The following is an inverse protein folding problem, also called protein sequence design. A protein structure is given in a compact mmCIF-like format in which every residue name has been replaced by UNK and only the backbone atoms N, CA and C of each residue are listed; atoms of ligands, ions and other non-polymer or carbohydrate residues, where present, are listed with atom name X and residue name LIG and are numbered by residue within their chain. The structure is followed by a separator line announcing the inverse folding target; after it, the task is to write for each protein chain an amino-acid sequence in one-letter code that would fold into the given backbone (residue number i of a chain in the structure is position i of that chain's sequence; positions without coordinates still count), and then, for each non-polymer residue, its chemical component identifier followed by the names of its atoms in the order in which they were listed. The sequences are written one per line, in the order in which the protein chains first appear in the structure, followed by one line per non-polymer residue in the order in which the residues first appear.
data_IF_466008859658
#
_entry.id   IF_466008859658
#
_cell.length_a   1.000
_cell.length_b   1.000
_cell.length_c   1.000
_cell.angle_alpha   90.00
_cell.angle_beta   90.00
_cell.angle_gamma   90.00
#
_symmetry.space_group_name_H-M   'P 1'
#
loop_
_entity.id
_entity.type
_entity.pdbx_description
1 polymer ?
#
# COMPACT_ATOMS: atom_id res chain seq x y z
N UNK A 1 -60.01 2.42 -27.14
CA UNK A 1 -58.81 3.06 -26.61
C UNK A 1 -58.37 2.77 -25.15
N UNK A 2 -57.67 1.93 -25.13
CA UNK A 2 -57.55 1.26 -23.54
C UNK A 2 -56.66 0.31 -23.66
N UNK A 3 -55.26 0.64 -23.65
CA UNK A 3 -53.62 0.12 -23.34
C UNK A 3 -53.04 0.51 -22.47
N UNK A 4 -52.19 0.21 -22.15
CA UNK A 4 -50.99 1.19 -21.15
C UNK A 4 -51.26 1.30 -19.73
N UNK A 5 -51.33 0.18 -18.35
CA UNK A 5 -50.89 0.33 -17.26
C UNK A 5 -49.99 -0.96 -17.08
N UNK A 6 -49.48 -1.63 -17.40
CA UNK A 6 -48.95 -2.79 -16.52
C UNK A 6 -47.65 -3.27 -17.15
N UNK A 7 -46.34 -2.45 -17.27
CA UNK A 7 -44.85 -2.90 -17.80
C UNK A 7 -43.89 -1.83 -17.44
N UNK A 8 -44.68 -1.46 -15.88
CA UNK A 8 -43.69 -0.15 -15.55
C UNK A 8 -43.52 -0.65 -13.93
N UNK A 9 -43.59 -1.52 -13.11
CA UNK A 9 -43.69 -2.70 -12.12
C UNK A 9 -42.41 -3.61 -12.18
N UNK A 10 -41.90 -3.93 -13.49
CA UNK A 10 -40.82 -5.24 -13.19
C UNK A 10 -39.46 -5.01 -13.54
N UNK A 11 -39.25 -3.51 -13.29
CA UNK A 11 -37.77 -2.90 -13.84
C UNK A 11 -37.20 -2.49 -12.63
N UNK A 12 -37.83 -2.71 -11.42
CA UNK A 12 -37.04 -2.44 -10.10
C UNK A 12 -36.92 -3.40 -9.28
N UNK A 13 -37.49 -4.17 -9.46
CA UNK A 13 -36.92 -5.64 -8.61
C UNK A 13 -35.83 -6.39 -8.61
N UNK A 14 -35.30 -6.14 -9.84
CA UNK A 14 -33.88 -7.02 -9.74
C UNK A 14 -32.61 -6.48 -9.51
N UNK A 15 -32.66 -5.50 -8.51
CA UNK A 15 -31.13 -4.81 -8.24
C UNK A 15 -30.66 -5.20 -6.65
N UNK A 16 -31.23 -5.99 -6.00
CA UNK A 16 -31.00 -6.47 -4.35
C UNK A 16 -30.91 -8.28 -4.57
N UNK A 17 -29.81 -8.43 -5.76
CA UNK A 17 -29.49 -10.11 -5.62
C UNK A 17 -28.42 -9.88 -4.29
N UNK A 18 -28.65 -10.30 -2.81
CA UNK A 18 -27.51 -10.95 -1.86
C UNK A 18 -26.28 -11.41 -3.08
N UNK A 19 -25.17 -10.61 -3.48
CA UNK A 19 -24.01 -11.78 -3.86
C UNK A 19 -23.94 -12.28 -3.32
N UNK A 20 -23.46 -13.68 -3.38
CA UNK A 20 -23.21 -15.06 -2.72
C UNK A 20 -21.74 -14.49 -1.85
N UNK A 21 -21.45 -14.32 -0.69
CA UNK A 21 -20.01 -14.11 -0.78
C UNK A 21 -19.22 -14.60 -1.04
N UNK A 22 -18.12 -14.36 -1.65
CA UNK A 22 -16.63 -15.12 -1.69
C UNK A 22 -16.04 -15.94 -1.20
N UNK A 23 -16.35 -17.05 -0.93
CA UNK A 23 -15.09 -17.52 0.48
C UNK A 23 -13.74 -17.33 -0.46
N UNK A 24 -12.91 -16.72 0.11
CA UNK A 24 -11.29 -16.10 0.12
C UNK A 24 -10.81 -16.96 0.80
N UNK A 25 -8.98 -17.79 0.44
CA UNK A 25 -8.74 -18.41 1.36
C UNK A 25 -7.73 -18.06 2.72
N UNK A 26 -8.50 -18.10 4.33
CA UNK A 26 -7.77 -17.35 4.76
C UNK A 26 -6.72 -17.55 4.85
N UNK A 27 -6.31 -15.98 5.49
CA UNK A 27 -4.70 -15.43 5.23
C UNK A 27 -4.23 -14.44 4.60
N UNK A 28 -3.41 -14.31 3.99
CA UNK A 28 -2.67 -12.86 3.59
C UNK A 28 -3.32 -13.15 1.58
N UNK A 29 -3.72 -11.79 1.28
CA UNK A 29 -4.21 -11.82 -0.12
C UNK A 29 -3.47 -11.64 -1.14
N UNK A 30 -1.95 -11.36 -0.94
CA UNK A 30 -1.00 -11.49 -1.61
C UNK A 30 -0.23 -12.52 -2.28
N UNK A 31 -0.79 -13.89 -1.87
CA UNK A 31 0.11 -15.18 -2.36
C UNK A 31 0.76 -15.31 -3.78
N UNK A 32 -0.06 -14.80 -4.43
CA UNK A 32 0.46 -15.07 -6.01
C UNK A 32 2.04 -13.96 -6.05
N UNK A 33 2.25 -13.36 -5.51
CA UNK A 33 3.15 -12.25 -5.44
C UNK A 33 4.60 -13.35 -6.34
N UNK A 34 5.20 -12.45 -7.30
CA UNK A 34 6.05 -13.15 -8.39
C UNK A 34 7.21 -12.13 -8.47
N UNK A 35 8.69 -12.63 -8.52
CA UNK A 35 9.79 -11.54 -8.45
C UNK A 35 9.77 -10.90 -9.68
N UNK A 36 10.24 -10.42 -10.26
CA UNK A 36 10.81 -9.51 -11.39
C UNK A 36 11.32 -10.55 -12.44
N UNK A 37 11.26 -10.87 -13.56
CA UNK A 37 12.06 -11.20 -14.69
C UNK A 37 13.18 -10.58 -15.34
N UNK A 38 13.51 -9.30 -15.33
CA UNK A 38 14.29 -8.60 -15.70
C UNK A 38 15.96 -8.44 -14.96
N UNK A 39 16.12 -8.76 -14.24
CA UNK A 39 17.07 -9.21 -12.98
C UNK A 39 18.08 -10.04 -13.72
N UNK A 40 17.44 -11.25 -14.36
CA UNK A 40 17.77 -12.69 -14.87
C UNK A 40 18.25 -11.71 -16.31
N UNK A 41 17.43 -11.64 -17.03
CA UNK A 41 18.10 -11.14 -18.77
C UNK A 41 19.02 -9.43 -18.69
N UNK A 42 18.98 -9.09 -17.21
CA UNK A 42 20.03 -7.80 -17.05
C UNK A 42 21.25 -8.31 -16.90
N UNK A 43 21.54 -10.32 -16.40
CA UNK A 43 22.79 -10.78 -16.08
C UNK A 43 22.88 -11.48 -14.61
N UNK A 44 22.04 -10.91 -13.97
CA UNK A 44 22.36 -10.93 -12.35
C UNK A 44 21.38 -12.57 -12.25
N UNK A 45 22.86 -13.33 -11.25
CA UNK A 45 22.19 -14.82 -11.13
C UNK A 45 21.01 -14.64 -10.30
N UNK A 46 20.21 -15.73 -10.36
CA UNK A 46 18.83 -16.15 -10.13
C UNK A 46 18.54 -15.95 -8.44
N UNK A 47 18.01 -15.10 -7.80
CA UNK A 47 17.81 -14.71 -6.87
C UNK A 47 18.92 -13.96 -6.05
N UNK A 48 20.16 -13.96 -6.52
CA UNK A 48 21.13 -12.87 -6.03
C UNK A 48 20.98 -11.60 -6.93
N UNK A 49 19.36 -11.17 -6.74
CA UNK A 49 19.44 -9.38 -7.23
C UNK A 49 18.22 -8.89 -6.16
N UNK A 50 18.32 -7.92 -5.85
CA UNK A 50 17.45 -7.29 -4.66
C UNK A 50 17.20 -5.57 -5.10
N UNK A 51 16.11 -5.02 -5.15
CA UNK A 51 15.58 -4.23 -5.73
C UNK A 51 15.49 -2.89 -3.97
N UNK A 52 16.67 -2.13 -4.54
CA UNK A 52 17.24 -1.00 -3.12
C UNK A 52 16.62 0.61 -3.56
N UNK A 53 15.95 1.11 -2.75
CA UNK A 53 15.46 2.43 -2.53
C UNK A 53 16.66 3.23 -1.35
N UNK A 54 17.77 3.58 -2.15
CA UNK A 54 17.91 4.00 -0.71
C UNK A 54 18.86 5.55 -1.24
N UNK A 55 17.91 6.42 -0.38
CA UNK A 55 18.04 8.06 -0.90
C UNK A 55 19.82 8.31 -0.18
N UNK A 56 20.05 9.03 -1.37
CA UNK A 56 21.43 9.94 -1.26
C UNK A 56 22.48 8.85 -2.17
N UNK A 57 22.24 7.89 -1.95
CA UNK A 57 23.50 6.84 -3.13
C UNK A 57 22.39 6.67 -4.41
N UNK A 58 21.57 6.59 -4.92
CA UNK A 58 20.65 7.17 -6.14
C UNK A 58 19.79 7.33 -5.78
N UNK A 59 19.34 8.33 -6.89
CA UNK A 59 17.91 8.91 -6.89
C UNK A 59 16.92 7.90 -7.72
N UNK A 60 15.96 7.72 -7.43
CA UNK A 60 15.20 6.54 -7.73
C UNK A 60 15.36 5.13 -6.99
N UNK A 61 15.11 3.95 -8.11
CA UNK A 61 15.41 2.61 -7.89
C UNK A 61 16.79 2.55 -8.12
N UNK A 62 17.07 0.97 -7.62
CA UNK A 62 18.57 0.50 -8.24
C UNK A 62 18.11 -1.16 -7.93
N UNK A 63 18.91 -1.91 -8.87
CA UNK A 63 19.09 -3.11 -8.69
C UNK A 63 20.99 -3.51 -8.39
N UNK A 64 20.71 -4.29 -7.20
CA UNK A 64 21.88 -4.57 -6.62
C UNK A 64 22.25 -6.45 -6.27
N UNK A 65 23.65 -6.61 -6.79
CA UNK A 65 24.07 -8.09 -6.60
C UNK A 65 23.83 -8.66 -5.12
N UNK A 66 23.60 -9.12 -4.17
CA UNK A 66 23.27 -9.52 -3.16
C UNK A 66 24.35 -10.62 -2.79
N UNK A 67 25.42 -11.54 -3.92
CA UNK A 67 26.44 -11.69 -3.29
C UNK A 67 27.41 -11.11 -3.38
N UNK A 68 27.72 -9.79 -2.69
CA UNK A 68 28.48 -9.30 -2.78
C UNK A 68 29.64 -8.43 -3.71
N UNK A 69 29.16 -9.09 -5.09
CA UNK A 69 29.92 -8.25 -6.25
C UNK A 69 29.82 -6.94 -6.78
N UNK A 70 29.23 -6.20 -5.83
CA UNK A 70 29.36 -4.57 -6.05
C UNK A 70 28.62 -4.01 -7.44
N UNK A 71 27.81 -5.34 -8.09
CA UNK A 71 27.15 -5.08 -9.55
C UNK A 71 25.96 -4.53 -9.09
N UNK A 72 25.65 -2.97 -9.49
CA UNK A 72 24.75 -2.49 -9.45
C UNK A 72 24.15 -2.48 -10.71
N UNK A 73 22.85 -2.20 -11.32
CA UNK A 73 21.95 -1.68 -12.34
C UNK A 73 21.32 -0.60 -12.10
N UNK A 74 20.78 0.90 -12.99
CA UNK A 74 19.90 1.20 -12.91
C UNK A 74 19.68 1.74 -13.93
N UNK A 75 18.23 1.19 -14.46
CA UNK A 75 17.55 2.01 -15.86
C UNK A 75 17.64 3.35 -15.61
N UNK A 76 17.63 4.03 -17.18
CA UNK A 76 17.96 5.42 -17.14
C UNK A 76 16.36 6.10 -16.67
N UNK A 77 15.19 5.13 -16.83
CA UNK A 77 13.66 5.74 -16.55
C UNK A 77 13.50 5.78 -14.94
N UNK A 78 14.33 5.20 -14.34
CA UNK A 78 13.93 4.44 -13.07
C UNK A 78 14.63 5.69 -11.68
N UNK A 79 14.87 7.01 -12.42
CA UNK A 79 14.70 8.22 -11.59
C UNK A 79 13.66 9.49 -11.99
N UNK A 80 13.02 9.02 -12.84
CA UNK A 80 11.93 10.04 -13.57
C UNK A 80 11.25 10.74 -12.50
N UNK A 81 10.56 9.82 -11.60
CA UNK A 81 9.64 10.63 -10.58
C UNK A 81 10.53 11.01 -9.63
N UNK A 82 12.38 11.03 -9.34
CA UNK A 82 12.81 11.45 -8.05
C UNK A 82 13.11 10.06 -6.76
N UNK A 83 12.93 10.65 -5.52
CA UNK A 83 13.12 9.47 -5.04
C UNK A 83 12.26 8.23 -4.73
N UNK A 84 12.39 7.45 -4.35
CA UNK A 84 10.61 6.39 -4.20
C UNK A 84 11.49 5.59 -2.74
N UNK A 85 9.73 5.15 -2.69
CA UNK A 85 9.67 4.91 -1.08
C UNK A 85 9.13 3.54 -1.22
N UNK A 86 7.83 3.26 -0.87
CA UNK A 86 7.27 1.90 -1.03
C UNK A 86 6.56 1.34 -1.99
N UNK A 87 7.55 0.03 -2.79
CA UNK A 87 6.93 -1.05 -3.80
C UNK A 87 6.58 -2.05 -3.22
N UNK A 88 5.81 -2.54 -4.62
CA UNK A 88 4.89 -4.18 -3.94
C UNK A 88 5.18 -4.84 -5.57
N UNK A 89 5.02 -6.17 -5.42
CA UNK A 89 4.84 -7.05 -6.89
C UNK A 89 3.46 -7.50 -7.37
N UNK A 90 3.18 -7.55 -8.43
CA UNK A 90 1.83 -8.11 -8.79
C UNK A 90 2.42 -9.55 -9.12
N UNK A 91 1.16 -10.20 -8.99
CA UNK A 91 1.87 -11.91 -9.93
C UNK A 91 2.18 -12.16 -11.26
N UNK A 92 2.63 -11.26 -11.90
CA UNK A 92 3.39 -11.37 -13.12
C UNK A 92 4.78 -10.75 -12.94
N UNK A 93 5.55 -10.21 -11.66
CA UNK A 93 6.43 -9.67 -11.58
C UNK A 93 6.87 -8.28 -11.82
N UNK A 94 5.27 -7.67 -12.16
CA UNK A 94 5.37 -6.31 -12.29
C UNK A 94 6.00 -4.96 -10.73
N UNK A 95 6.44 -4.37 -10.78
CA UNK A 95 6.67 -3.62 -9.75
C UNK A 95 6.05 -2.21 -9.70
N UNK A 96 5.15 -1.91 -8.96
CA UNK A 96 4.34 -1.03 -8.59
C UNK A 96 4.79 -0.02 -7.36
N UNK A 97 5.42 1.22 -7.73
CA UNK A 97 6.11 1.87 -6.78
C UNK A 97 5.27 3.77 -6.69
N UNK A 98 5.86 4.10 -5.52
CA UNK A 98 5.25 5.43 -5.36
C UNK A 98 6.42 6.39 -4.96
N UNK A 99 6.50 7.40 -5.46
CA UNK A 99 7.25 8.46 -5.08
C UNK A 99 7.58 9.07 -3.52
N UNK A 100 8.89 9.14 -2.71
CA UNK A 100 8.98 9.52 -1.55
C UNK A 100 9.77 10.86 -1.16
N UNK A 101 9.57 11.54 -0.76
CA UNK A 101 10.11 12.54 -0.43
C UNK A 101 10.66 12.42 0.72
N UNK A 102 12.11 13.10 0.96
CA UNK A 102 13.12 12.64 1.26
C UNK A 102 13.86 13.71 1.90
N UNK A 103 14.48 14.30 1.06
CA UNK A 103 15.48 15.91 1.56
C UNK A 103 15.78 16.78 0.86
N UNK A 104 15.67 16.63 -0.06
CA UNK A 104 15.45 17.83 -1.32
C UNK A 104 14.08 17.77 -2.54
N UNK A 105 13.49 18.77 -2.51
CA UNK A 105 12.10 19.07 -3.21
C UNK A 105 12.52 19.07 -4.27
N UNK A 106 14.08 19.80 -4.55
CA UNK A 106 13.92 20.07 -6.32
C UNK A 106 14.61 18.79 -6.97
N UNK A 107 14.68 17.90 -6.03
CA UNK A 107 15.00 16.36 -6.60
C UNK A 107 13.24 15.33 -6.66
N UNK A 108 12.71 15.89 -5.61
CA UNK A 108 11.85 14.66 -5.07
C UNK A 108 10.20 15.10 -5.89
N UNK A 109 10.25 16.20 -6.58
CA UNK A 109 9.46 16.95 -7.75
C UNK A 109 7.89 17.28 -7.45
N UNK A 110 7.35 17.91 -6.02
CA UNK A 110 6.20 17.65 -5.62
C UNK A 110 4.70 17.42 -6.33
N UNK A 111 4.74 17.42 -7.75
CA UNK A 111 4.10 17.01 -8.31
C UNK A 111 3.99 15.80 -9.22
N UNK A 112 5.39 15.41 -8.79
CA UNK A 112 5.47 14.00 -8.77
C UNK A 112 4.61 12.66 -7.58
N UNK A 113 4.34 13.62 -6.82
CA UNK A 113 4.10 12.85 -4.92
C UNK A 113 2.29 11.98 -5.59
N UNK A 114 1.52 12.35 -6.40
CA UNK A 114 0.53 11.60 -7.09
C UNK A 114 0.15 10.85 -7.91
N UNK A 115 1.62 10.52 -8.25
CA UNK A 115 1.29 9.62 -9.31
C UNK A 115 1.97 8.01 -9.25
N UNK A 116 1.57 7.53 -9.75
CA UNK A 116 2.07 6.18 -9.78
C UNK A 116 2.38 5.61 -10.69
N UNK A 117 3.62 4.43 -10.69
CA UNK A 117 4.64 3.99 -11.48
C UNK A 117 4.57 2.63 -11.58
N UNK A 118 4.72 2.11 -12.37
CA UNK A 118 5.07 0.49 -12.86
C UNK A 118 6.49 0.08 -13.19
N UNK A 119 6.68 -0.75 -13.01
CA UNK A 119 8.18 -1.51 -13.92
C UNK A 119 7.72 -2.06 -14.37
N UNK A 120 7.58 -2.72 -15.74
CA UNK A 120 7.73 -3.77 -16.72
C UNK A 120 8.20 -4.93 -16.42
N UNK A 121 8.32 -5.89 -16.18
CA UNK A 121 8.56 -7.09 -15.62
C UNK A 121 10.16 -7.61 -16.38
N UNK A 122 9.77 -7.31 -17.98
CA UNK A 122 10.69 -8.30 -18.72
C UNK A 122 11.18 -6.73 -19.23
N UNK A 123 11.54 -5.47 -19.60
CA UNK A 123 11.93 -4.59 -20.15
C UNK A 123 13.00 -3.76 -19.57
N UNK A 124 12.27 -4.14 -17.89
CA UNK A 124 13.09 -3.16 -16.59
C UNK A 124 12.44 -1.66 -16.75
N UNK A 125 11.80 -1.24 -17.70
CA UNK A 125 11.26 -0.15 -17.85
C UNK A 125 10.28 0.28 -17.04
N UNK A 126 10.65 1.80 -16.12
CA UNK A 126 9.27 2.60 -15.66
C UNK A 126 8.75 3.41 -16.36
N UNK A 127 7.75 3.36 -16.34
CA UNK A 127 6.24 4.13 -17.09
C UNK A 127 5.53 4.81 -15.64
N UNK A 128 5.03 5.57 -15.86
CA UNK A 128 3.71 6.51 -15.23
C UNK A 128 2.43 5.49 -15.85
N UNK A 129 1.99 5.50 -14.70
CA UNK A 129 0.74 4.00 -14.83
C UNK A 129 -0.60 5.25 -14.88
N UNK A 130 -0.67 5.90 -13.84
CA UNK A 130 -1.54 6.51 -13.80
C UNK A 130 -0.96 8.38 -12.63
N UNK A 131 -2.14 8.98 -12.46
CA UNK A 131 -2.06 10.07 -11.36
C UNK A 131 -3.46 10.13 -10.66
N UNK A 132 -3.34 10.01 -9.42
CA UNK A 132 -4.27 9.67 -8.45
C UNK A 132 -4.75 10.44 -7.91
N UNK A 133 -5.68 11.20 -7.44
CA UNK A 133 -6.61 12.51 -7.41
C UNK A 133 -6.03 13.59 -5.52
N UNK A 134 -5.42 14.20 -5.51
CA UNK A 134 -5.07 14.07 -4.01
C UNK A 134 -6.20 15.40 -3.66
N UNK A 135 -6.68 15.06 -2.45
CA UNK A 135 -7.34 16.12 -1.55
C UNK A 135 -7.02 17.38 -1.97
N UNK A 136 -5.66 18.33 -1.75
CA UNK A 136 -5.16 19.17 -2.08
C UNK A 136 -4.24 19.14 -2.58
N UNK A 137 -3.59 20.38 -3.70
CA UNK A 137 -2.41 20.19 -4.12
C UNK A 137 -1.31 20.11 -2.94
N UNK A 138 -0.41 19.22 -3.51
CA UNK A 138 0.92 19.31 -3.09
C UNK A 138 1.89 20.31 -2.79
N UNK A 139 2.38 20.22 -1.12
CA UNK A 139 2.78 21.60 -0.71
C UNK A 139 4.14 21.60 0.03
N UNK A 140 4.67 22.24 -0.08
CA UNK A 140 6.23 21.94 1.15
C UNK A 140 5.99 21.43 2.34
N UNK A 141 4.90 22.04 3.03
CA UNK A 141 4.01 21.96 4.77
C UNK A 141 3.73 20.54 4.57
N UNK A 142 3.67 19.86 3.87
CA UNK A 142 3.45 18.04 3.61
C UNK A 142 3.41 17.53 2.63
N UNK A 143 5.02 17.54 1.96
CA UNK A 143 5.38 16.87 0.79
C UNK A 143 5.49 15.50 0.09
N UNK A 144 4.77 14.75 1.41
CA UNK A 144 4.00 13.46 1.00
C UNK A 144 2.74 13.16 0.22
N UNK A 145 2.90 12.30 -0.60
CA UNK A 145 1.72 11.72 -1.62
C UNK A 145 1.26 10.57 -1.06
N UNK A 146 1.57 9.79 -1.82
CA UNK A 146 1.49 8.41 -2.42
C UNK A 146 2.30 8.02 -0.83
N UNK A 147 1.83 6.52 0.03
CA UNK A 147 2.88 6.20 0.89
C UNK A 147 2.60 5.03 1.00
N UNK A 148 1.39 4.06 0.97
CA UNK A 148 1.25 2.95 0.83
C UNK A 148 0.56 2.16 0.25
N UNK A 149 1.53 0.60 -0.42
CA UNK A 149 1.07 0.15 -1.71
C UNK A 149 0.38 -0.90 -1.10
N UNK A 150 -0.31 -1.72 -1.97
CA UNK A 150 -0.62 -3.64 -1.91
C UNK A 150 -1.27 -4.00 -2.49
N UNK A 151 -0.63 -4.94 -3.41
CA UNK A 151 -1.53 -5.73 -4.35
C UNK A 151 -2.24 -6.72 -3.52
N UNK A 152 -3.34 -6.68 -3.95
CA UNK A 152 -4.49 -8.08 -3.59
C UNK A 152 -4.60 -8.87 -5.28
N UNK A 153 -4.24 -10.08 -4.64
CA UNK A 153 -3.86 -11.25 -5.76
C UNK A 153 -5.54 -12.03 -5.96
N UNK A 154 -6.27 -11.42 -4.90
CA UNK A 154 -7.73 -12.27 -5.06
C UNK A 154 -8.22 -11.34 -6.39
N UNK A 155 -8.59 -10.31 -6.37
CA UNK A 155 -9.29 -9.38 -7.00
C UNK A 155 -8.72 -8.35 -8.08
N UNK A 156 -6.92 -8.72 -8.57
CA UNK A 156 -5.94 -8.42 -8.78
C UNK A 156 -6.19 -6.52 -9.02
N UNK A 157 -6.13 -6.36 -7.71
CA UNK A 157 -6.05 -4.74 -7.48
C UNK A 157 -4.87 -4.16 -6.96
N UNK A 158 -4.98 -3.09 -7.03
CA UNK A 158 -3.99 -2.40 -6.15
C UNK A 158 -4.56 -1.42 -5.33
N UNK A 159 -4.18 -1.54 -3.63
CA UNK A 159 -4.48 -0.65 -2.96
C UNK A 159 -3.39 0.35 -2.65
N UNK A 160 -3.62 1.60 -2.94
CA UNK A 160 -2.65 2.71 -2.51
C UNK A 160 -3.42 3.57 -1.55
N UNK A 161 -2.79 4.27 -0.74
CA UNK A 161 -3.23 5.25 0.49
C UNK A 161 -2.06 6.81 -0.14
N UNK A 162 -2.95 7.79 0.04
CA UNK A 162 -2.44 8.98 -0.16
C UNK A 162 -2.47 9.76 1.26
N UNK A 163 -1.51 10.74 1.95
CA UNK A 163 -1.70 11.93 2.73
C UNK A 163 -1.68 13.19 1.75
N UNK A 164 -1.67 13.24 0.72
CA UNK A 164 -1.74 14.58 -0.42
C UNK A 164 -2.55 15.57 0.19
N UNK A 165 -2.41 16.66 0.67
CA UNK A 165 -3.22 17.98 1.24
C UNK A 165 -3.76 17.70 2.65
N UNK A 166 -3.19 16.49 3.26
CA UNK A 166 -3.08 16.16 5.06
C UNK A 166 -1.86 17.47 5.78
N UNK A 167 -2.58 17.57 6.71
CA UNK A 167 -1.15 19.01 7.69
C UNK A 167 -1.25 18.17 8.53
N UNK A 168 -0.69 18.34 9.85
CA UNK A 168 -0.46 17.81 11.05
C UNK A 168 -1.84 18.19 12.21
N UNK A 169 -2.87 19.12 11.23
CA UNK A 169 -4.03 19.13 12.06
C UNK A 169 -5.16 19.10 11.22
N UNK A 170 -5.11 18.46 9.73
CA UNK A 170 -5.98 18.34 9.37
C UNK A 170 -5.92 17.07 8.42
N UNK A 171 -6.73 16.30 8.72
CA UNK A 171 -7.37 14.90 8.11
C UNK A 171 -7.87 14.86 6.87
N UNK A 172 -6.67 14.63 6.01
CA UNK A 172 -7.26 14.90 4.27
C UNK A 172 -7.20 13.83 3.59
N UNK A 173 -6.41 12.71 4.01
CA UNK A 173 -6.18 11.56 3.11
C UNK A 173 -7.14 11.06 2.32
N UNK A 174 -6.90 9.72 1.49
CA UNK A 174 -7.51 9.43 0.51
C UNK A 174 -7.15 7.89 0.56
N UNK A 175 -7.80 6.63 0.82
CA UNK A 175 -7.59 4.77 -0.10
C UNK A 175 -7.92 5.19 -1.37
N UNK A 176 -7.10 4.71 -2.10
CA UNK A 176 -7.64 4.37 -3.74
C UNK A 176 -7.88 2.79 -3.55
N UNK A 177 -8.72 1.91 -4.40
CA UNK A 177 -8.12 0.80 -5.34
C UNK A 177 -8.42 1.39 -6.71
N UNK A 178 -7.18 0.83 -7.38
CA UNK A 178 -6.79 0.77 -8.78
C UNK A 178 -7.29 -0.77 -9.14
N UNK A 179 -7.91 -0.88 -10.24
CA UNK A 179 -8.16 -1.79 -10.99
C UNK A 179 -6.83 -2.13 -11.87
N UNK A 180 -5.83 -2.98 -12.15
CA UNK A 180 -4.81 -3.60 -12.71
C UNK A 180 -5.10 -3.43 -13.89
N UNK A 181 -6.06 -4.30 -14.73
CA UNK A 181 -6.64 -5.01 -15.45
C UNK A 181 -7.11 -3.58 -16.37
N UNK A 182 -8.11 -1.75 -16.28
CA UNK A 182 -8.20 -1.32 -16.70
C UNK A 182 -7.54 -0.44 -16.30
N UNK A 183 -6.46 -0.32 -15.36
CA UNK A 183 -5.73 0.72 -14.94
C UNK A 183 -6.50 2.04 -14.43
N UNK A 184 -7.79 1.58 -13.67
CA UNK A 184 -8.90 2.87 -13.40
C UNK A 184 -8.59 2.47 -11.61
N UNK A 185 -9.15 3.94 -10.89
CA UNK A 185 -9.75 3.95 -9.88
C UNK A 185 -11.21 3.83 -9.48
N UNK A 186 -11.43 2.42 -9.07
CA UNK A 186 -12.89 1.72 -9.43
C UNK A 186 -13.35 2.01 -7.89
N UNK A 187 -12.59 2.03 -6.67
CA UNK A 187 -13.35 2.72 -5.25
C UNK A 187 -12.41 3.29 -4.58
N UNK A 188 -12.96 4.34 -3.64
CA UNK A 188 -12.12 5.42 -3.04
C UNK A 188 -12.46 5.70 -1.80
N UNK A 189 -11.84 5.36 -0.88
CA UNK A 189 -12.36 5.84 1.18
C UNK A 189 -11.34 7.21 1.00
N UNK A 190 -12.42 8.44 1.77
CA UNK A 190 -11.88 10.22 1.88
C UNK A 190 -11.52 10.25 3.14
N UNK A 191 -10.62 10.97 3.63
CA UNK A 191 -11.17 11.91 5.04
C UNK A 191 -10.10 10.71 5.77
N UNK A 192 -9.33 10.05 5.59
CA UNK A 192 -8.59 9.49 6.50
C UNK A 192 -6.83 9.17 5.63
N UNK A 193 -5.69 9.57 7.00
CA UNK A 193 -4.47 9.35 6.69
C UNK A 193 -4.32 7.83 6.97
N UNK A 194 -4.39 7.00 5.85
CA UNK A 194 -3.66 5.61 5.93
C UNK A 194 -2.19 5.98 5.70
N UNK A 195 -0.97 5.13 6.21
CA UNK A 195 -0.13 5.44 6.14
C UNK A 195 0.05 3.83 5.44
N UNK A 196 0.75 2.50 6.52
CA UNK A 196 1.00 1.60 5.75
C UNK A 196 -0.30 0.79 5.60
N UNK A 197 -0.08 0.17 4.32
CA UNK A 197 -1.84 -0.62 4.01
C UNK A 197 -1.82 -2.37 3.89
N UNK A 198 -2.34 -2.98 3.85
CA UNK A 198 -1.66 -4.89 3.40
C UNK A 198 -4.08 -5.33 3.62
N UNK A 199 -3.88 -6.43 2.76
CA UNK A 199 -5.51 -7.13 3.04
C UNK A 199 -5.05 -8.58 3.68
N UNK A 200 -6.18 -9.03 4.10
CA UNK A 200 -6.36 -10.33 5.34
C UNK A 200 -7.39 -10.81 4.91
N UNK A 201 -7.55 -11.80 4.10
CA UNK A 201 -8.60 -12.73 4.23
C UNK A 201 -9.37 -13.52 5.81
N UNK A 202 -10.15 -12.98 6.52
CA UNK A 202 -10.07 -13.44 7.95
C UNK A 202 -11.49 -14.44 8.21
N UNK A 203 -12.16 -14.71 9.42
CA UNK A 203 -13.39 -15.17 9.38
C UNK A 203 -14.23 -14.37 8.85
N UNK A 204 -14.60 -13.30 9.55
CA UNK A 204 -15.15 -11.95 9.02
C UNK A 204 -15.06 -11.67 8.06
N UNK A 205 -14.54 -12.03 6.63
CA UNK A 205 -14.11 -11.93 5.30
C UNK A 205 -12.88 -11.00 4.81
N UNK A 206 -13.08 -10.39 3.78
CA UNK A 206 -12.01 -10.04 3.63
C UNK A 206 -11.64 -8.18 3.90
N UNK A 207 -10.78 -8.16 4.77
CA UNK A 207 -10.58 -6.76 5.20
C UNK A 207 -9.27 -6.28 4.62
N UNK A 208 -8.96 -4.43 4.15
CA UNK A 208 -7.90 -4.13 4.21
C UNK A 208 -7.88 -3.29 5.52
N UNK A 209 -6.15 -3.89 6.01
CA UNK A 209 -5.64 -3.03 7.08
C UNK A 209 -4.88 -1.87 6.93
N UNK A 210 -4.99 -0.76 7.66
CA UNK A 210 -4.06 0.55 7.74
C UNK A 210 -3.57 0.72 8.89
N UNK A 211 -2.34 1.32 8.98
CA UNK A 211 -2.02 1.94 10.42
C UNK A 211 -2.48 3.42 9.85
N UNK A 212 -2.83 4.06 10.99
CA UNK A 212 -3.53 5.58 10.88
C UNK A 212 -2.44 6.64 10.89
N UNK A 213 -2.01 7.57 9.99
CA UNK A 213 -1.09 8.44 10.46
C UNK A 213 -1.17 9.79 11.46
N UNK A 214 -2.87 9.42 11.60
CA UNK A 214 -3.01 10.46 13.56
C UNK A 214 -2.80 9.37 15.08
N UNK A 215 -3.44 8.17 14.54
CA UNK A 215 -3.28 7.85 16.12
C UNK A 215 -1.92 6.87 16.32
N UNK A 216 -2.14 6.08 17.34
CA UNK A 216 -1.49 4.20 16.96
C UNK A 216 -2.26 3.64 16.84
N UNK A 217 -3.48 3.51 16.15
CA UNK A 217 -4.45 2.86 16.12
C UNK A 217 -4.12 2.10 14.37
N UNK A 218 -4.18 0.75 14.34
CA UNK A 218 -4.29 -0.28 13.43
C UNK A 218 -5.84 -0.34 13.45
N UNK A 219 -6.34 -0.20 12.01
CA UNK A 219 -7.76 -0.13 11.66
C UNK A 219 -7.78 -1.22 10.74
N UNK A 220 -8.95 -1.33 10.49
CA UNK A 220 -9.35 -1.93 9.29
C UNK A 220 -10.79 -1.48 8.34
N UNK A 221 -10.68 -2.11 7.22
CA UNK A 221 -12.29 -1.30 5.80
C UNK A 221 -12.77 -3.12 5.12
N UNK A 222 -13.61 -3.59 5.60
CA UNK A 222 -14.44 -4.75 5.10
C UNK A 222 -14.10 -4.00 3.80
N UNK A 223 -13.77 -5.33 2.82
CA UNK A 223 -13.88 -4.83 1.36
C UNK A 223 -15.13 -6.08 0.88
N UNK A 224 -15.66 -6.10 -0.23
CA UNK A 224 -16.45 -6.84 -0.73
C UNK A 224 -15.99 -8.08 -1.81
N UNK A 225 -16.72 -8.52 -2.90
CA UNK A 225 -16.12 -9.57 -3.65
C UNK A 225 -15.17 -9.03 -4.84
N UNK A 226 -15.53 -7.73 -4.98
CA UNK A 226 -14.70 -7.16 -6.02
C UNK A 226 -13.88 -6.41 -5.65
N UNK A 227 -13.60 -6.43 -4.01
CA UNK A 227 -12.38 -5.71 -3.54
C UNK A 227 -12.87 -4.25 -2.97
N UNK A 228 -14.37 -3.75 -3.49
CA UNK A 228 -14.27 -2.33 -3.09
C UNK A 228 -15.19 -1.80 -1.45
N UNK A 229 -13.92 -0.70 -0.93
CA UNK A 229 -14.54 -0.51 0.39
C UNK A 229 -15.79 -0.65 1.09
N UNK A 230 -16.35 -1.65 2.03
CA UNK A 230 -17.38 -1.28 2.44
C UNK A 230 -17.22 -0.86 4.04
N UNK A 231 -18.71 -0.11 4.39
CA UNK A 231 -18.95 0.37 5.32
C UNK A 231 -17.68 1.29 5.64
N UNK A 232 -17.79 1.36 7.67
CA UNK A 232 -16.95 2.19 8.46
C UNK A 232 -15.96 1.82 8.71
N UNK A 233 -14.36 2.30 9.32
CA UNK A 233 -13.50 1.34 9.49
C UNK A 233 -13.59 0.99 10.78
N UNK A 234 -12.96 0.04 11.29
CA UNK A 234 -13.02 -0.86 12.22
C UNK A 234 -11.66 -0.40 13.06
N UNK A 235 -11.48 -0.50 14.26
CA UNK A 235 -10.22 0.01 15.18
C UNK A 235 -9.87 -1.62 15.39
N UNK A 236 -8.91 -1.98 15.14
CA UNK A 236 -8.08 -3.17 15.35
C UNK A 236 -7.38 -3.12 16.52
N UNK A 237 -6.32 -2.63 17.13
CA UNK A 237 -6.05 -2.62 18.33
C UNK A 237 -5.05 -1.23 18.05
N UNK A 238 -4.59 -0.02 19.49
CA UNK A 238 -3.58 0.64 19.54
C UNK A 238 -2.35 -0.16 19.51
N UNK A 239 -1.16 0.46 18.78
CA UNK A 239 0.11 -0.39 18.87
C UNK A 239 0.83 0.03 20.64
N UNK A 240 0.38 1.49 20.79
CA UNK A 240 0.84 2.48 22.55
C UNK A 240 -0.03 1.09 23.43
N UNK A 241 -1.35 0.65 23.30
CA UNK A 241 -1.54 0.06 24.19
C UNK A 241 -1.09 -2.40 24.14
N UNK A 242 -0.33 -2.20 23.47
CA UNK A 242 0.83 -3.85 23.73
C UNK A 242 1.69 -3.36 24.69
N UNK A 243 1.68 -4.69 25.20
CA UNK A 243 2.91 -5.18 26.11
C UNK A 243 4.05 -4.43 25.29
N UNK A 244 4.96 -3.46 26.14
CA UNK A 244 5.86 -3.02 25.50
C UNK A 244 5.75 -2.08 24.58
N UNK A 245 4.56 -1.33 24.18
CA UNK A 245 3.90 -0.98 22.57
C UNK A 245 4.91 0.43 23.00
N UNK A 246 4.30 2.01 22.23
CA UNK A 246 5.26 2.80 21.86
C UNK A 246 4.13 3.28 21.17
N UNK A 247 4.20 5.03 21.30
CA UNK A 247 3.40 6.54 20.31
C UNK A 247 4.00 6.05 18.57
N UNK A 248 4.16 4.85 18.32
CA UNK A 248 4.63 4.56 16.44
C UNK A 248 3.01 4.78 16.03
N UNK A 249 3.58 5.49 14.59
CA UNK A 249 3.14 5.02 13.58
C UNK A 249 2.92 3.80 12.58
N UNK A 250 1.57 2.96 12.40
CA UNK A 250 2.06 1.87 11.74
C UNK A 250 2.12 2.18 10.29
N UNK A 251 3.22 2.43 9.34
CA UNK A 251 3.76 2.75 8.65
C UNK A 251 4.17 2.25 7.47
N UNK A 252 4.25 0.63 7.73
CA UNK A 252 4.22 -0.22 7.39
C UNK A 252 3.10 -1.67 7.24
N UNK A 253 2.29 -1.95 6.44
CA UNK A 253 1.62 -3.56 7.32
C UNK A 253 2.14 -4.71 6.20
N UNK A 254 3.09 -5.77 6.65
CA UNK A 254 3.01 -7.16 5.82
C UNK A 254 2.85 -8.01 6.46
N UNK A 255 2.86 -9.20 5.75
CA UNK A 255 2.04 -10.85 6.33
C UNK A 255 3.38 -11.43 5.89
N UNK A 256 3.56 -12.27 6.72
CA UNK A 256 4.79 -13.25 6.50
C UNK A 256 3.97 -14.29 6.24
N UNK A 257 4.75 -15.58 5.28
CA UNK A 257 4.49 -16.65 5.21
C UNK A 257 3.35 -17.44 5.99
N UNK A 258 3.35 -17.43 7.62
CA UNK A 258 2.85 -18.19 8.54
C UNK A 258 1.68 -17.07 8.54
N UNK A 259 1.44 -16.25 7.76
CA UNK A 259 0.03 -15.39 7.92
C UNK A 259 -0.06 -14.89 9.29
N UNK A 260 1.13 -14.00 9.60
CA UNK A 260 1.34 -12.98 11.27
C UNK A 260 1.64 -11.79 9.97
N UNK A 261 0.65 -10.80 10.82
CA UNK A 261 0.69 -9.58 10.01
C UNK A 261 2.13 -8.36 11.20
N UNK A 262 2.79 -8.45 10.27
CA UNK A 262 3.87 -7.56 10.86
C UNK A 262 3.92 -6.00 10.50
N UNK A 263 3.37 -5.04 11.83
CA UNK A 263 3.44 -3.62 11.52
C UNK A 263 4.86 -3.21 11.52
N UNK A 264 5.60 -2.39 10.75
CA UNK A 264 6.66 -1.56 10.56
C UNK A 264 6.32 -0.41 11.76
N UNK A 265 6.09 -0.21 12.86
CA UNK A 265 5.78 1.51 13.27
C UNK A 265 7.52 2.37 13.11
N UNK A 266 7.05 3.79 13.16
CA UNK A 266 7.65 4.50 12.99
C UNK A 266 7.39 6.35 13.58
N UNK A 267 7.82 7.02 14.13
CA UNK A 267 7.54 8.24 14.19
C UNK A 267 7.12 9.13 12.96
N UNK A 268 6.12 9.84 12.56
CA UNK A 268 5.50 10.26 11.56
C UNK A 268 4.75 11.79 11.53
N UNK A 269 5.82 12.42 11.03
CA UNK A 269 5.76 14.62 11.47
C UNK A 269 5.01 15.05 10.09
N UNK A 270 4.18 14.52 9.10
CA UNK A 270 3.97 15.19 7.93
C UNK A 270 4.74 15.84 7.21
N UNK A 271 6.04 16.28 7.86
CA UNK A 271 7.00 17.35 7.30
C UNK A 271 7.93 16.59 7.15
N UNK A 272 9.10 17.10 6.37
CA UNK A 272 10.92 16.35 6.56
C UNK A 272 11.49 17.26 7.37
N UNK A 273 12.20 15.68 7.93
CA UNK A 273 13.04 15.99 9.03
C UNK A 273 14.41 15.32 8.48
N UNK A 274 15.42 16.49 9.20
CA UNK A 274 17.08 16.26 8.71
C UNK A 274 17.32 15.38 9.62
N UNK A 275 17.18 14.94 10.27
CA UNK A 275 18.50 15.13 11.54
C UNK A 275 18.00 14.01 12.57
N UNK A 276 17.01 12.60 12.35
CA UNK A 276 16.77 11.69 13.35
C UNK A 276 16.89 10.66 13.10
N UNK A 277 18.23 9.60 14.03
CA UNK A 277 18.14 7.87 13.15
C UNK A 277 16.14 7.61 13.58
N UNK A 278 15.94 7.04 12.21
CA UNK A 278 14.68 6.52 11.97
C UNK A 278 14.23 5.20 13.32
N UNK A 279 14.14 4.87 14.26
CA UNK A 279 14.17 4.00 14.99
C UNK A 279 12.46 2.97 14.86
N UNK A 280 12.95 2.29 13.66
CA UNK A 280 11.77 1.28 13.16
C UNK A 280 11.43 0.32 14.35
N UNK A 281 10.44 -0.44 14.83
CA UNK A 281 10.15 -1.19 15.23
C UNK A 281 9.31 -2.56 15.12
N UNK A 282 9.24 -3.34 14.53
CA UNK A 282 8.35 -4.25 14.15
C UNK A 282 7.61 -5.21 15.04
N UNK A 283 6.33 -4.78 14.92
CA UNK A 283 5.25 -5.60 16.13
C UNK A 283 4.55 -6.59 14.78
N UNK A 284 4.81 -7.98 15.24
CA UNK A 284 4.34 -8.84 14.98
C UNK A 284 2.74 -9.70 15.56
N UNK A 285 2.06 -9.40 15.06
CA UNK A 285 0.53 -10.59 15.91
C UNK A 285 0.14 -11.69 14.65
N UNK A 286 -0.40 -12.52 15.25
CA UNK A 286 -1.39 -14.09 14.90
C UNK A 286 -2.98 -13.43 15.04
N UNK A 287 -3.36 -13.66 13.98
CA UNK A 287 -4.89 -14.03 13.74
C UNK A 287 -5.15 -15.01 14.82
N UNK A 288 -6.50 -14.59 15.43
CA UNK A 288 -7.52 -15.45 16.43
C UNK A 288 -8.92 -15.55 15.59
N UNK A 289 -9.29 -16.08 15.08
CA UNK A 289 -10.15 -16.65 13.85
C UNK A 289 -11.03 -16.79 15.04
N UNK A 290 -11.37 -17.23 16.31
CA UNK A 290 -12.67 -17.12 16.89
C UNK A 290 -13.41 -15.50 17.28
N UNK A 291 -12.15 -14.85 16.99
CA UNK A 291 -12.65 -13.40 17.78
C UNK A 291 -12.53 -12.53 16.67
N UNK A 292 -12.17 -13.13 15.23
CA UNK A 292 -12.06 -12.29 13.85
C UNK A 292 -10.98 -10.84 14.41
N UNK A 293 -9.91 -11.35 15.39
CA UNK A 293 -8.73 -10.41 16.08
C UNK A 293 -7.50 -10.87 15.85
N UNK A 294 -6.61 -9.88 16.18
CA UNK A 294 -5.07 -9.91 16.19
C UNK A 294 -4.72 -10.26 17.53
N UNK A 295 -3.91 -10.69 17.82
CA UNK A 295 -2.79 -10.92 19.20
C UNK A 295 -1.57 -10.36 19.04
N UNK A 296 -1.02 -9.97 19.64
CA UNK A 296 0.35 -9.74 19.46
C UNK A 296 1.35 -11.08 19.99
N UNK A 297 2.50 -11.37 19.16
CA UNK A 297 3.43 -12.17 19.07
C UNK A 297 4.12 -11.78 19.79
N UNK A 298 4.75 -10.49 19.05
CA UNK A 298 6.63 -9.74 19.56
C UNK A 298 6.51 -8.79 19.16
N UNK A 299 7.81 -7.62 19.96
CA UNK A 299 8.39 -6.54 19.04
C UNK A 299 9.43 -6.70 18.90
N UNK A 300 9.66 -6.15 18.01
CA UNK A 300 11.22 -6.13 18.26
C UNK A 300 11.59 -5.30 17.45
N UNK A 301 12.53 -4.29 18.22
CA UNK A 301 13.23 -2.73 17.52
C UNK A 301 14.59 -3.35 16.54
N UNK A 302 14.57 -2.26 15.67
CA UNK A 302 15.92 -2.00 14.35
C UNK A 302 15.93 -1.01 14.61
N UNK A 303 17.65 -0.94 14.05
CA UNK A 303 18.44 0.02 14.25
C UNK A 303 18.78 0.07 12.91
N UNK A 304 18.08 1.26 12.03
CA UNK A 304 18.64 1.25 10.65
C UNK A 304 20.20 1.97 10.22
#
# INVERSE_FOLDING_TARGET
QTASAATDAQTEADSLAEETPRQWPAGPANRCFAGPRFPQTLGFAAGQAYIGVTPGQYVGLFLADASGSGRNYQDPSWDDAGNMGSFVYDGNGNVYLAPAPFMNLSVDRLENQTKLYRIDTDSAQMTMLLELPAAAPPSPSNPYGLIGLFYDCDTNSLYVSSVAGSTGQDERGRLFQVDLQTNEVVSTFTDLDALGVGVYNGAGGKRLYYGSGRTTGIYSIALDNSGHFKGSPRLEFYLAAQAGGRNDKGARITFNPEGQMVVKGLDFPYTLSVERPVIYRDYSFRYAADGDAWELVNIEQRTK
#
